data_IF_010356684587
#
_entry.id   IF_010356684587
#
_cell.length_a   1.000
_cell.length_b   1.000
_cell.length_c   1.000
_cell.angle_alpha   90.00
_cell.angle_beta   90.00
_cell.angle_gamma   90.00
#
_symmetry.space_group_name_H-M   'P 1'
#
loop_
_entity.id
_entity.type
_entity.pdbx_description
1 polymer ?
#
# COMPACT_ATOMS: atom_id res chain seq x y z
N UNK A 1 -11.51 -4.29 6.08
CA UNK A 1 -10.86 -3.48 5.80
C UNK A 1 -10.78 -2.97 4.06
N UNK A 2 -10.54 -1.54 3.93
CA UNK A 2 -11.16 -1.28 2.30
C UNK A 2 -9.96 -2.14 1.35
N UNK A 3 -8.90 -2.47 1.87
CA UNK A 3 -7.63 -3.06 0.86
C UNK A 3 -7.09 -4.35 1.32
N UNK A 4 -8.32 -6.01 1.52
CA UNK A 4 -8.44 -6.99 1.65
C UNK A 4 -7.53 -7.83 0.99
N UNK A 5 -7.30 -7.49 -0.32
CA UNK A 5 -6.55 -8.09 -1.15
C UNK A 5 -4.89 -7.67 -0.61
N UNK A 6 -4.59 -6.77 -0.61
CA UNK A 6 -3.48 -6.03 -0.04
C UNK A 6 -2.73 -6.94 1.17
N UNK A 7 -4.17 -6.94 2.19
CA UNK A 7 -3.86 -7.04 3.21
C UNK A 7 -3.61 -9.10 3.44
N UNK A 8 -4.25 -9.41 2.51
CA UNK A 8 -3.76 -11.00 1.98
C UNK A 8 -2.51 -11.21 1.69
N UNK A 9 -1.97 -10.25 0.77
CA UNK A 9 -0.60 -10.49 0.27
C UNK A 9 0.54 -10.26 1.95
N UNK A 10 0.28 -9.18 2.42
CA UNK A 10 1.09 -9.02 3.88
C UNK A 10 0.67 -10.01 4.66
N UNK A 11 -0.67 -10.93 4.34
CA UNK A 11 -0.18 -12.18 5.65
C UNK A 11 0.21 -13.29 4.98
N UNK A 12 0.16 -13.17 3.62
CA UNK A 12 1.16 -14.22 3.08
C UNK A 12 2.66 -14.47 3.41
N UNK A 13 3.44 -13.03 2.93
CA UNK A 13 4.73 -12.60 3.37
C UNK A 13 5.30 -12.58 5.16
N UNK A 14 3.80 -11.92 5.60
CA UNK A 14 4.16 -12.95 7.35
C UNK A 14 4.02 -13.51 8.19
N UNK A 15 3.40 -14.53 7.23
CA UNK A 15 3.84 -16.09 7.46
C UNK A 15 5.25 -16.61 6.78
N UNK A 16 5.52 -16.45 5.95
CA UNK A 16 6.98 -16.95 5.76
C UNK A 16 7.83 -16.03 6.42
N UNK A 17 7.72 -14.63 6.74
CA UNK A 17 9.24 -14.15 7.65
C UNK A 17 8.94 -14.73 8.82
N UNK A 18 7.57 -14.99 9.75
CA UNK A 18 7.37 -15.83 10.64
C UNK A 18 7.99 -17.44 10.98
N UNK A 19 7.86 -18.06 9.86
CA UNK A 19 8.56 -19.81 9.80
C UNK A 19 10.16 -19.12 9.40
N UNK A 20 10.54 -18.73 8.70
CA UNK A 20 11.94 -18.37 8.41
C UNK A 20 12.68 -18.23 9.70
N UNK A 21 12.40 -16.67 9.98
CA UNK A 21 12.82 -16.53 11.37
C UNK A 21 13.24 -17.56 12.45
N UNK A 22 12.23 -18.49 12.37
CA UNK A 22 12.41 -19.86 13.79
C UNK A 22 13.73 -20.10 13.07
N UNK A 23 13.94 -20.33 11.79
CA UNK A 23 14.94 -20.58 11.28
C UNK A 23 16.28 -20.69 10.96
N UNK A 24 16.22 -18.86 11.48
CA UNK A 24 17.74 -18.34 11.79
C UNK A 24 17.67 -17.37 10.43
N UNK A 25 16.68 -17.12 8.96
CA UNK A 25 16.32 -16.73 8.18
C UNK A 25 16.11 -15.41 7.80
N UNK A 26 16.41 -14.64 7.15
CA UNK A 26 15.91 -13.15 7.12
C UNK A 26 15.01 -13.60 5.71
N UNK A 27 13.81 -12.64 5.84
CA UNK A 27 12.69 -12.82 4.18
C UNK A 27 12.94 -11.32 3.87
N UNK A 28 13.29 -11.18 2.54
CA UNK A 28 12.97 -9.99 1.66
C UNK A 28 12.09 -10.15 0.80
N UNK A 29 11.18 -9.38 0.82
CA UNK A 29 9.70 -9.47 -0.30
C UNK A 29 10.69 -8.75 -2.15
N UNK A 30 10.62 -9.25 -2.75
CA UNK A 30 11.49 -9.06 -3.85
C UNK A 30 10.48 -8.41 -4.85
N UNK A 31 9.01 -9.35 -5.68
CA UNK A 31 7.79 -8.67 -5.46
C UNK A 31 7.00 -9.55 -4.90
N UNK A 32 5.60 -8.73 -4.87
CA UNK A 32 4.37 -9.42 -4.54
C UNK A 32 3.25 -9.43 -5.90
N UNK A 33 2.51 -9.75 -6.04
CA UNK A 33 1.69 -9.73 -7.15
C UNK A 33 -0.09 -10.43 -6.69
N UNK A 34 -0.89 -9.58 -7.17
CA UNK A 34 -2.76 -10.15 -6.77
C UNK A 34 -3.19 -10.40 -8.22
N UNK A 35 -4.00 -11.73 -8.65
CA UNK A 35 -4.69 -11.68 -9.97
C UNK A 35 -6.14 -11.08 -9.60
N UNK A 36 -6.95 -10.87 -10.04
CA UNK A 36 -8.64 -10.76 -10.17
C UNK A 36 -8.86 -11.51 -10.78
N UNK A 37 -8.34 -12.13 -12.18
CA UNK A 37 -9.10 -13.02 -12.73
C UNK A 37 -9.31 -14.98 -12.31
N UNK A 38 -8.24 -14.96 -11.22
CA UNK A 38 -8.79 -15.83 -10.21
C UNK A 38 -7.80 -15.62 -9.18
N UNK A 39 -8.84 -15.32 -7.79
CA UNK A 39 -7.30 -14.50 -6.65
C UNK A 39 -6.70 -15.13 -6.26
N UNK A 40 -5.50 -15.30 -6.66
CA UNK A 40 -3.83 -15.37 -6.66
C UNK A 40 -3.15 -14.87 -6.22
N UNK A 41 -2.46 -14.95 -5.42
CA UNK A 41 -1.72 -14.32 -4.16
C UNK A 41 -0.20 -14.77 -4.28
N UNK A 42 0.94 -14.26 -5.39
CA UNK A 42 2.16 -14.66 -5.52
C UNK A 42 3.32 -13.55 -4.79
N UNK A 43 4.10 -14.19 -4.33
CA UNK A 43 5.33 -13.65 -3.78
C UNK A 43 6.44 -14.35 -4.21
N UNK A 44 7.80 -13.11 -4.45
CA UNK A 44 8.97 -13.66 -4.58
C UNK A 44 9.76 -13.12 -3.35
N UNK A 45 10.75 -14.28 -1.96
CA UNK A 45 10.87 -13.61 -1.38
C UNK A 45 12.64 -14.20 -1.44
N UNK A 46 13.10 -13.52 -1.30
CA UNK A 46 14.76 -13.85 -0.90
C UNK A 46 14.79 -13.91 0.84
N UNK A 47 15.53 -15.44 0.90
CA UNK A 47 16.03 -15.89 2.11
C UNK A 47 17.33 -15.56 2.39
N UNK A 48 17.81 -15.01 3.05
CA UNK A 48 19.25 -14.60 3.72
C UNK A 48 19.54 -15.29 5.31
N UNK A 49 20.69 -16.00 5.56
CA UNK A 49 20.77 -16.26 6.62
C UNK A 49 21.19 -15.15 7.36
N UNK A 50 20.75 -15.15 8.89
CA UNK A 50 20.52 -13.82 9.70
C UNK A 50 19.63 -14.03 10.67
N UNK A 51 19.62 -13.00 11.52
CA UNK A 51 18.32 -12.85 12.73
C UNK A 51 17.49 -11.77 11.73
N UNK A 52 16.56 -11.57 12.47
CA UNK A 52 15.27 -10.45 11.83
C UNK A 52 16.22 -9.22 12.75
N UNK A 53 17.02 -8.27 11.65
CA UNK A 53 17.71 -7.15 12.20
C UNK A 53 16.46 -5.67 12.84
N UNK A 54 15.24 -5.98 12.14
CA UNK A 54 13.74 -5.03 12.49
C UNK A 54 12.69 -6.10 12.18
N UNK A 55 12.23 -5.62 13.70
CA UNK A 55 10.93 -6.30 13.58
C UNK A 55 9.78 -4.95 13.30
N UNK A 56 10.39 -3.93 13.04
CA UNK A 56 9.62 -3.19 12.14
C UNK A 56 8.58 -3.51 11.48
N UNK A 57 8.81 -4.44 10.41
CA UNK A 57 8.02 -4.91 9.13
C UNK A 57 7.31 -5.73 9.57
N UNK A 58 6.76 -6.24 10.80
CA UNK A 58 6.23 -7.31 11.12
C UNK A 58 5.01 -6.54 12.38
N UNK A 59 3.77 -6.35 12.25
CA UNK A 59 3.30 -5.76 13.21
C UNK A 59 1.53 -5.95 12.85
N UNK A 60 0.83 -5.16 13.04
CA UNK A 60 -0.47 -4.94 13.14
C UNK A 60 -0.93 -3.77 11.99
N UNK A 61 -2.17 -3.83 11.51
CA UNK A 61 -2.66 -2.85 10.70
C UNK A 61 -4.08 -2.52 11.63
N UNK A 62 -4.33 -1.73 11.80
CA UNK A 62 -5.90 -0.66 12.11
C UNK A 62 -6.23 0.12 10.98
N UNK A 63 -7.27 -0.26 10.62
CA UNK A 63 -8.57 0.65 10.18
C UNK A 63 -9.96 1.30 10.54
N UNK A 64 -9.94 2.46 10.89
CA UNK A 64 -11.03 3.14 11.39
C UNK A 64 -12.52 3.11 10.65
N UNK A 65 -13.35 2.29 10.77
CA UNK A 65 -14.41 2.90 9.93
C UNK A 65 -14.90 3.64 9.91
N UNK A 66 -15.05 4.72 11.30
CA UNK A 66 -15.39 6.46 11.53
C UNK A 66 -14.78 6.98 10.82
N UNK A 67 -13.81 7.00 10.79
CA UNK A 67 -12.69 8.33 9.49
C UNK A 67 -12.65 7.79 8.76
N UNK A 68 -11.83 6.39 8.31
CA UNK A 68 -11.17 5.77 7.41
C UNK A 68 -9.85 5.88 7.27
N UNK A 69 -9.04 6.38 8.99
CA UNK A 69 -7.64 6.53 9.23
C UNK A 69 -7.16 4.88 9.39
N UNK A 70 -5.86 4.45 8.58
CA UNK A 70 -5.35 3.43 8.74
C UNK A 70 -3.81 3.36 9.36
N UNK A 71 -3.54 2.91 10.19
CA UNK A 71 -2.24 2.88 11.28
C UNK A 71 -1.74 1.46 11.77
N UNK A 72 -0.22 1.60 11.49
CA UNK A 72 0.53 0.43 11.84
C UNK A 72 1.04 0.11 13.17
N UNK A 73 0.56 -0.44 13.79
CA UNK A 73 0.99 -0.96 15.15
C UNK A 73 1.89 -1.96 15.19
N UNK A 74 3.04 -1.88 15.88
CA UNK A 74 4.44 -2.35 17.07
C UNK A 74 3.25 -3.59 17.70
N UNK A 75 4.04 -4.21 18.08
CA UNK A 75 3.32 -5.58 19.30
C UNK A 75 3.56 -4.76 20.84
N UNK A 76 4.44 -3.74 20.96
CA UNK A 76 4.25 -3.17 21.88
C UNK A 76 3.00 -1.64 22.25
N UNK A 77 2.56 -1.85 21.23
CA UNK A 77 1.09 -0.55 21.24
C UNK A 77 -0.38 -1.29 20.97
N UNK A 78 -0.35 -2.98 21.21
CA UNK A 78 -1.41 -3.80 20.91
C UNK A 78 -2.28 -3.45 22.00
N UNK A 79 -1.91 -3.14 23.44
CA UNK A 79 -2.56 -2.78 24.40
C UNK A 79 -3.13 -1.39 24.25
N UNK A 80 -2.41 -0.55 23.53
CA UNK A 80 -2.91 0.61 23.24
C UNK A 80 -3.89 1.31 22.65
N UNK A 81 -4.04 -0.05 21.18
CA UNK A 81 -4.46 0.42 19.97
C UNK A 81 -5.99 1.17 19.92
N UNK A 82 -5.85 2.86 19.46
CA UNK A 82 -7.04 3.55 19.56
C UNK A 82 -6.94 4.51 18.11
N UNK A 83 -7.87 4.75 17.82
CA UNK A 83 -7.95 5.95 16.04
C UNK A 83 -8.00 7.02 17.11
N UNK A 84 -6.98 7.99 16.74
CA UNK A 84 -7.25 9.83 17.05
C UNK A 84 -8.78 10.52 16.92
N UNK A 85 -9.32 10.14 16.68
CA UNK A 85 -11.05 10.22 15.72
C UNK A 85 -11.92 9.67 17.20
N UNK A 86 -11.69 9.07 17.89
CA UNK A 86 -12.67 8.51 19.08
C UNK A 86 -12.35 8.73 20.31
N UNK A 87 -12.84 9.50 21.38
CA UNK A 87 -12.93 9.67 22.76
C UNK A 87 -12.65 8.32 23.74
N UNK A 88 -11.37 8.34 23.70
CA UNK A 88 -10.80 7.95 24.67
C UNK A 88 -11.59 6.24 25.43
N UNK A 89 -12.54 5.65 24.82
CA UNK A 89 -12.84 4.48 25.20
C UNK A 89 -12.57 3.51 23.68
N UNK A 90 -12.47 2.22 23.45
CA UNK A 90 -11.43 1.60 22.49
C UNK A 90 -12.88 1.51 21.43
N UNK A 91 -12.47 2.19 20.44
CA UNK A 91 -13.38 2.98 19.23
C UNK A 91 -13.98 1.53 18.89
N UNK A 92 -15.10 1.01 18.97
CA UNK A 92 -15.67 -0.29 18.36
C UNK A 92 -15.77 0.15 16.57
N UNK A 93 -15.17 0.75 16.10
CA UNK A 93 -14.80 1.26 14.72
C UNK A 93 -13.54 1.00 14.26
N UNK A 94 -12.76 0.63 15.13
CA UNK A 94 -11.27 -0.04 14.86
C UNK A 94 -11.12 -1.54 14.87
N UNK A 95 -10.78 -1.77 13.35
CA UNK A 95 -10.25 -3.21 13.00
C UNK A 95 -8.93 -3.39 13.16
N UNK A 96 -8.74 -4.55 13.28
CA UNK A 96 -7.40 -5.04 13.39
C UNK A 96 -6.85 -5.95 12.76
N UNK A 97 -5.70 -6.22 12.28
CA UNK A 97 -5.51 -7.14 11.29
C UNK A 97 -3.82 -7.57 11.70
N UNK A 98 -3.69 -8.73 11.83
CA UNK A 98 -1.90 -9.22 12.21
C UNK A 98 -1.86 -10.59 13.00
N UNK A 99 -0.66 -10.53 12.94
CA UNK A 99 0.70 -10.18 12.74
C UNK A 99 0.71 -10.33 11.68
N UNK A 100 1.73 -9.48 10.49
CA UNK A 100 1.58 -9.43 9.10
C UNK A 100 2.73 -8.51 8.42
N UNK A 101 3.23 -8.77 7.18
CA UNK A 101 4.27 -7.40 6.89
C UNK A 101 3.61 -6.72 6.72
N UNK A 102 4.55 -5.21 7.16
CA UNK A 102 4.22 -3.70 7.32
C UNK A 102 5.08 -2.96 6.33
N UNK A 103 6.17 -3.99 5.78
CA UNK A 103 6.87 -3.18 5.21
C UNK A 103 6.90 -3.13 3.20
N UNK A 104 7.51 -2.68 2.87
CA UNK A 104 7.67 -2.93 0.89
C UNK A 104 7.04 -4.02 0.46
N UNK A 105 6.10 -3.85 -0.35
CA UNK A 105 5.99 -5.37 -0.70
C UNK A 105 6.48 -5.68 -2.19
N UNK A 106 7.88 -4.99 -2.21
CA UNK A 106 8.46 -5.08 -3.99
C UNK A 106 10.21 -4.26 -3.10
N UNK A 107 11.00 -5.10 -3.74
CA UNK A 107 12.24 -4.37 -4.02
C UNK A 107 12.69 -3.34 -4.88
N UNK A 108 12.39 -2.24 -4.78
CA UNK A 108 12.35 -1.06 -6.19
C UNK A 108 13.57 -1.65 -7.10
N UNK A 109 15.22 -1.66 -6.66
CA UNK A 109 16.34 -2.15 -7.44
C UNK A 109 16.09 -3.56 -8.25
N UNK A 110 15.27 -4.70 -7.38
CA UNK A 110 14.94 -6.01 -8.18
C UNK A 110 13.77 -5.76 -9.20
N UNK A 111 13.03 -5.14 -9.09
CA UNK A 111 11.67 -5.13 -10.32
C UNK A 111 12.39 -4.10 -11.11
N UNK A 112 13.41 -2.59 -11.11
CA UNK A 112 14.20 -2.54 -11.70
C UNK A 112 14.73 -3.11 -12.96
N UNK A 113 15.35 -4.06 -12.54
CA UNK A 113 16.32 -5.01 -13.16
C UNK A 113 15.40 -6.24 -13.41
N UNK A 114 14.63 -6.45 -13.16
CA UNK A 114 13.29 -7.12 -14.26
C UNK A 114 12.67 -6.34 -14.98
N UNK A 115 12.29 -5.33 -14.95
CA UNK A 115 12.09 -4.33 -16.36
C UNK A 115 13.57 -4.31 -17.32
N UNK A 116 14.08 -4.13 -16.94
CA UNK A 116 15.39 -4.24 -17.87
C UNK A 116 15.86 -5.46 -19.02
N UNK A 117 15.46 -6.36 -18.05
CA UNK A 117 15.57 -7.89 -18.35
C UNK A 117 14.35 -7.76 -19.27
N UNK A 118 13.41 -7.28 -19.05
CA UNK A 118 12.03 -7.76 -19.99
C UNK A 118 12.65 -7.10 -21.16
N UNK A 119 13.08 -5.96 -21.13
CA UNK A 119 13.49 -5.19 -22.41
C UNK A 119 14.51 -5.44 -23.38
N UNK A 120 15.46 -6.43 -22.73
CA UNK A 120 16.82 -7.14 -23.26
C UNK A 120 15.77 -8.24 -23.80
N UNK A 121 15.21 -8.99 -23.39
CA UNK A 121 14.66 -10.01 -24.00
C UNK A 121 13.22 -9.86 -25.00
N UNK A 122 12.91 -8.59 -25.19
CA UNK A 122 11.80 -7.90 -26.09
C UNK A 122 10.24 -8.11 -25.84
N UNK A 123 10.41 -8.58 -24.46
CA UNK A 123 8.79 -8.94 -23.74
C UNK A 123 8.13 -7.42 -23.37
N UNK A 124 8.56 -6.38 -23.46
CA UNK A 124 8.58 -4.97 -23.28
C UNK A 124 8.95 -4.25 -24.64
N UNK A 125 8.15 -2.82 -24.51
CA UNK A 125 8.74 -1.82 -25.36
C UNK A 125 8.21 -2.20 -26.87
N UNK A 126 7.29 -3.20 -26.63
CA UNK A 126 6.18 -3.35 -27.97
C UNK A 126 5.22 -3.23 -27.67
N UNK A 127 3.68 -3.67 -28.74
CA UNK A 127 2.25 -3.89 -28.62
C UNK A 127 1.79 -4.94 -27.82
N UNK A 128 2.66 -6.07 -27.36
CA UNK A 128 1.94 -7.09 -26.95
C UNK A 128 2.31 -7.42 -25.13
N UNK A 129 3.65 -6.34 -25.22
CA UNK A 129 4.02 -6.33 -23.55
C UNK A 129 3.57 -4.95 -23.11
N UNK A 130 2.70 -4.49 -23.59
CA UNK A 130 2.60 -2.93 -23.19
C UNK A 130 2.23 -2.87 -21.19
N UNK A 131 1.22 -4.19 -21.56
CA UNK A 131 0.57 -3.96 -19.66
C UNK A 131 1.80 -4.94 -19.06
N UNK A 132 2.80 -5.76 -19.26
CA UNK A 132 4.14 -5.94 -18.46
C UNK A 132 4.52 -4.91 -18.33
N UNK A 133 4.62 -4.20 -18.92
CA UNK A 133 6.01 -2.88 -19.05
C UNK A 133 5.01 -2.29 -17.98
N UNK A 134 3.93 -1.47 -18.23
CA UNK A 134 3.29 -1.07 -17.47
C UNK A 134 2.66 -1.20 -16.19
N UNK A 135 2.62 -2.81 -15.92
CA UNK A 135 2.61 -3.62 -14.43
C UNK A 135 3.84 -3.03 -13.93
N UNK A 136 5.47 -3.56 -14.76
CA UNK A 136 6.67 -3.33 -13.71
C UNK A 136 6.84 -1.62 -13.11
N UNK A 137 6.39 -0.85 -14.02
CA UNK A 137 6.70 0.34 -13.85
C UNK A 137 5.78 1.17 -12.60
N UNK A 138 4.82 0.18 -12.71
CA UNK A 138 4.09 0.69 -11.53
C UNK A 138 4.38 0.13 -10.47
N UNK A 139 5.05 -1.52 -10.24
CA UNK A 139 5.64 -1.91 -8.81
C UNK A 139 6.61 -1.30 -8.61
N UNK A 140 7.40 -1.08 -9.47
CA UNK A 140 8.51 0.49 -9.37
C UNK A 140 8.07 1.41 -8.06
N UNK A 141 6.70 1.88 -8.79
CA UNK A 141 6.97 3.74 -8.46
C UNK A 141 5.44 2.68 -7.04
N UNK A 142 5.28 1.70 -6.89
CA UNK A 142 4.63 1.09 -5.35
C UNK A 142 5.72 0.63 -4.31
N UNK A 143 7.20 0.60 -4.76
CA UNK A 143 8.04 0.58 -4.03
C UNK A 143 8.87 1.17 -3.22
N UNK A 144 8.32 2.30 -3.22
CA UNK A 144 9.03 3.74 -2.49
C UNK A 144 8.73 3.69 -1.16
N UNK A 145 9.78 3.41 -0.58
CA UNK A 145 9.84 3.11 0.70
C UNK A 145 9.64 4.29 2.43
N UNK A 146 8.99 5.12 1.49
CA UNK A 146 7.95 6.57 1.91
C UNK A 146 6.60 6.26 2.09
N UNK A 147 6.35 4.93 1.31
CA UNK A 147 4.66 4.93 1.27
C UNK A 147 4.15 4.04 2.29
N UNK A 148 3.12 4.11 2.65
CA UNK A 148 2.50 3.52 4.22
C UNK A 148 2.14 2.23 3.26
N UNK A 149 1.29 1.28 4.18
CA UNK A 149 0.53 -0.02 3.90
C UNK A 149 -0.62 0.45 3.65
N UNK A 150 -1.02 -0.27 2.64
CA UNK A 150 -3.02 -0.27 1.70
C UNK A 150 -2.84 0.62 0.94
N UNK A 151 -4.32 1.10 0.80
CA UNK A 151 -4.20 2.36 -0.59
C UNK A 151 -5.64 2.54 0.00
N UNK A 152 -5.84 3.87 -0.55
CA UNK A 152 -7.06 4.80 -0.33
C UNK A 152 -8.15 4.53 -1.77
N UNK A 153 -9.28 4.02 -1.70
CA UNK A 153 -10.06 4.28 -2.99
C UNK A 153 -10.48 5.77 -2.62
N UNK A 154 -10.48 6.52 -4.22
CA UNK A 154 -10.87 7.74 -4.54
C UNK A 154 -12.71 8.55 -4.08
N UNK A 155 -13.50 7.40 -4.33
CA UNK A 155 -14.86 6.89 -3.83
C UNK A 155 -14.99 7.12 -2.92
N UNK A 156 -13.83 6.80 -1.89
CA UNK A 156 -14.10 6.65 -0.11
C UNK A 156 -13.88 8.68 0.57
N UNK A 157 -12.88 9.01 -0.15
CA UNK A 157 -12.34 10.03 0.13
C UNK A 157 -13.39 11.17 -0.35
N UNK A 158 -13.90 11.12 -1.72
CA UNK A 158 -14.91 12.07 -1.80
C UNK A 158 -16.33 11.60 -1.07
N UNK A 159 -16.57 10.17 -0.81
CA UNK A 159 -17.93 10.12 -0.08
C UNK A 159 -17.85 10.57 1.26
N UNK A 160 -16.70 10.65 2.01
CA UNK A 160 -16.44 11.08 3.66
C UNK A 160 -16.13 12.79 3.12
N UNK A 161 -15.46 13.25 2.25
CA UNK A 161 -15.82 14.59 1.99
C UNK A 161 -16.72 15.08 1.83
N UNK A 162 -17.65 14.58 0.93
CA UNK A 162 -19.55 15.13 0.29
C UNK A 162 -19.02 15.97 -0.56
N UNK A 163 -17.67 15.48 -1.47
CA UNK A 163 -17.68 16.18 -3.20
C UNK A 163 -17.66 15.27 -4.00
N UNK A 164 -17.41 15.50 -5.26
CA UNK A 164 -17.60 14.71 -6.72
C UNK A 164 -15.63 14.04 -6.33
N UNK A 165 -15.63 13.12 -6.61
CA UNK A 165 -14.23 12.00 -6.93
C UNK A 165 -13.40 12.90 -7.54
N UNK A 166 -12.42 13.42 -7.81
CA UNK A 166 -11.61 14.33 -8.66
C UNK A 166 -10.70 12.83 -9.40
N UNK A 167 -10.12 13.26 -10.31
CA UNK A 167 -9.51 12.38 -11.30
C UNK A 167 -8.01 11.84 -10.75
N UNK A 168 -8.24 10.80 -10.29
CA UNK A 168 -6.53 9.86 -10.13
C UNK A 168 -5.55 11.43 -10.31
N UNK A 169 -5.24 11.12 -11.23
CA UNK A 169 -4.28 11.96 -11.97
C UNK A 169 -4.21 13.62 -11.30
N UNK A 170 -4.99 13.92 -11.17
CA UNK A 170 -5.28 15.53 -10.45
C UNK A 170 -4.71 15.23 -8.64
N UNK A 171 -5.45 13.97 -8.50
CA UNK A 171 -5.69 14.05 -6.82
C UNK A 171 -4.11 13.55 -6.76
N UNK A 172 -3.21 12.97 -7.15
CA UNK A 172 -1.60 12.34 -7.00
C UNK A 172 -0.97 13.44 -7.26
N UNK A 173 -1.01 14.77 -8.13
CA UNK A 173 -0.33 15.97 -8.29
C UNK A 173 -0.38 16.61 -7.14
N UNK A 174 -1.52 17.01 -6.68
CA UNK A 174 -1.69 17.72 -5.97
C UNK A 174 -1.07 17.36 -4.08
N UNK A 175 -1.18 15.76 -4.21
CA UNK A 175 -0.46 15.53 -3.01
C UNK A 175 1.23 15.42 -3.24
N UNK A 176 1.54 15.39 -4.34
CA UNK A 176 3.03 15.44 -4.49
C UNK A 176 3.31 16.79 -4.37
N UNK A 177 2.53 17.86 -4.57
CA UNK A 177 2.82 19.44 -4.60
C UNK A 177 2.70 19.73 -3.10
N UNK A 178 2.13 18.66 -2.52
CA UNK A 178 1.65 19.15 -0.98
C UNK A 178 3.17 18.32 0.29
N UNK A 179 4.06 17.80 -0.92
CA UNK A 179 5.10 17.34 -0.40
C UNK A 179 4.82 15.38 0.10
N UNK A 180 3.67 15.26 -0.44
CA UNK A 180 3.54 13.44 -0.14
C UNK A 180 3.81 12.72 -0.92
N UNK A 181 3.95 11.54 -0.41
CA UNK A 181 4.18 10.36 -1.58
C UNK A 181 3.08 9.62 -2.36
N UNK A 182 2.63 9.68 -3.48
CA UNK A 182 1.62 8.70 -4.08
C UNK A 182 1.63 7.68 -5.44
N UNK A 183 1.39 6.57 -5.66
CA UNK A 183 1.43 5.66 -6.38
C UNK A 183 0.19 5.33 -6.43
N UNK A 184 0.30 4.73 -7.56
CA UNK A 184 -0.91 3.97 -8.34
C UNK A 184 -0.81 2.60 -7.42
N UNK A 185 -1.81 1.43 -7.34
CA UNK A 185 -1.60 0.45 -7.50
C UNK A 185 -2.14 -1.12 -8.34
N UNK A 186 -1.30 -1.70 -8.56
CA UNK A 186 -1.42 -3.12 -9.02
C UNK A 186 -2.43 -4.06 -8.46
N UNK A 187 -2.96 -3.89 -7.45
CA UNK A 187 -3.60 -4.70 -6.44
C UNK A 187 -4.96 -4.24 -7.15
N UNK A 188 -5.59 -3.05 -7.51
CA UNK A 188 -7.11 -2.66 -7.40
C UNK A 188 -6.58 -1.19 -8.48
N UNK A 189 -7.85 -1.00 -9.44
CA UNK A 189 -7.96 0.56 -10.41
C UNK A 189 -7.95 0.78 -9.53
N UNK A 190 -7.84 2.53 -10.03
CA UNK A 190 -8.41 3.43 -9.09
C UNK A 190 -8.15 4.49 -8.11
N UNK A 191 -7.03 3.22 -7.24
CA UNK A 191 -6.66 3.46 -5.52
C UNK A 191 -5.41 4.47 -5.52
N UNK A 192 -4.92 4.96 -4.42
CA UNK A 192 -4.06 5.51 -4.37
C UNK A 192 -3.18 4.71 -3.31
N UNK A 193 -2.18 4.46 -3.46
CA UNK A 193 -1.00 4.67 -2.31
C UNK A 193 -0.64 5.69 -1.98
N UNK A 194 -0.35 6.07 -0.70
CA UNK A 194 0.24 6.80 -0.17
C UNK A 194 0.67 6.93 1.32
N UNK A 195 1.26 7.97 1.76
CA UNK A 195 1.63 8.06 3.14
C UNK A 195 0.96 9.45 3.84
N UNK A 196 0.09 9.70 2.99
CA UNK A 196 -1.00 10.93 3.15
C UNK A 196 -2.33 10.54 4.15
N UNK A 197 -2.48 11.18 5.01
CA UNK A 197 -3.49 10.50 6.32
C UNK A 197 -5.12 10.89 5.10
N UNK A 198 -5.94 10.07 5.86
CA UNK A 198 -7.30 10.32 5.43
C UNK A 198 -7.63 11.82 5.64
N UNK A 199 -8.09 12.65 6.27
CA UNK A 199 -8.39 13.78 6.75
C UNK A 199 -7.29 14.94 6.13
N UNK A 200 -6.13 14.60 5.33
CA UNK A 200 -5.25 15.20 4.67
C UNK A 200 -5.93 15.24 3.15
N UNK A 201 -6.24 13.65 2.80
CA UNK A 201 -6.51 13.54 1.50
C UNK A 201 -8.01 14.18 1.19
N UNK A 202 -9.48 14.60 2.09
CA UNK A 202 -9.98 14.36 1.81
C UNK A 202 -10.16 16.26 1.72
N UNK A 203 -9.15 16.98 2.60
CA UNK A 203 -8.71 18.35 2.46
C UNK A 203 -8.07 18.87 0.84
N UNK A 204 -7.27 17.74 0.66
CA UNK A 204 -6.67 18.07 -0.61
C UNK A 204 -7.98 17.48 -1.76
N UNK A 205 -8.63 17.06 -1.57
CA UNK A 205 -9.68 16.38 -2.73
C UNK A 205 -10.86 17.99 -2.45
N UNK A 206 -11.39 18.49 -1.69
CA UNK A 206 -12.46 19.73 -1.11
C UNK A 206 -11.47 20.46 -2.33
N UNK A 207 -10.43 21.25 -1.74
CA UNK A 207 -9.40 22.13 -2.37
C UNK A 207 -9.51 22.31 -4.25
N UNK A 208 -9.30 21.10 -4.66
CA UNK A 208 -9.61 20.75 -6.24
C UNK A 208 -11.09 20.89 -6.56
N UNK A 209 -11.88 20.45 -5.96
CA UNK A 209 -13.68 21.22 -6.02
C UNK A 209 -13.70 22.48 -6.14
N UNK A 210 -12.94 23.06 -5.42
CA UNK A 210 -13.27 24.38 -5.32
C UNK A 210 -12.50 25.28 -6.32
N UNK A 211 -11.37 25.23 -6.65
CA UNK A 211 -10.51 25.48 -7.70
C UNK A 211 -11.44 25.27 -9.05
N UNK A 212 -12.31 23.93 -9.10
CA UNK A 212 -12.23 23.64 -10.84
C UNK A 212 -14.16 24.28 -10.70
N UNK A 213 -14.91 25.22 -9.77
CA UNK A 213 -16.21 25.45 -9.63
C UNK A 213 -15.66 27.06 -10.00
N UNK A 214 -14.56 27.58 -9.97
CA UNK A 214 -14.31 29.14 -9.79
C UNK A 214 -13.67 29.49 -11.44
N UNK A 215 -13.55 28.53 -12.58
CA UNK A 215 -13.51 28.70 -14.10
C UNK A 215 -14.89 28.92 -14.07
#
# INVERSE_FOLDING_TARGET
>A
MPYSNEVGLRMLIGGAVREASVLGYRVTPLFSYYSYHGPVFRVMLQLSRGKLVDHRHYGFIGYCHSCGNSQAFSWDELGHMSCPCGDSKVSKSLVVSGPLWTGPLHDAAYVTQMLNLAEQWGWVGNVEGAELEKLLKQMVDESDPKLSFGYIKLDEVASRAKINSPPLRIMMSAMHQEGYVASRSHISPNVIKTNCPMAVCMRIAKKLQDSCTGE
#
